data_IF_181086635752
#
_entry.id   IF_181086635752
#
_cell.length_a   1.000
_cell.length_b   1.000
_cell.length_c   1.000
_cell.angle_alpha   90.00
_cell.angle_beta   90.00
_cell.angle_gamma   90.00
#
_symmetry.space_group_name_H-M   'P 1'
#
loop_
_entity.id
_entity.type
_entity.pdbx_description
1 polymer ?
#
# COMPACT_ATOMS: atom_id res chain seq x y z
N UNK A 1 15.15 1.43 -13.35
CA UNK A 1 14.73 3.15 -12.38
C UNK A 1 15.59 2.31 -11.53
N UNK A 2 16.30 3.48 -10.88
CA UNK A 2 16.91 4.14 -10.06
C UNK A 2 16.99 4.38 -9.06
N UNK A 3 15.46 4.58 -8.78
CA UNK A 3 14.92 5.36 -7.42
C UNK A 3 16.01 4.44 -5.74
N UNK A 4 15.83 3.46 -6.02
CA UNK A 4 16.44 2.89 -4.85
C UNK A 4 17.67 3.51 -4.22
N UNK A 5 18.91 3.96 -5.60
CA UNK A 5 20.01 5.04 -5.18
C UNK A 5 19.94 6.31 -5.23
N UNK A 6 18.59 7.09 -4.94
CA UNK A 6 18.03 8.33 -4.70
C UNK A 6 18.16 9.12 -3.49
N UNK A 7 18.16 9.18 -2.53
CA UNK A 7 18.03 10.18 -1.49
C UNK A 7 16.68 10.25 -1.65
N UNK A 8 15.79 9.86 -0.44
CA UNK A 8 14.47 10.49 -0.47
C UNK A 8 12.98 9.11 0.00
N UNK A 9 12.09 9.61 -0.24
CA UNK A 9 10.92 8.75 0.20
C UNK A 9 10.35 8.25 -1.12
N UNK A 10 10.23 6.63 -1.11
CA UNK A 10 9.51 5.76 -2.42
C UNK A 10 8.04 5.46 -2.07
N UNK A 11 7.53 6.06 -3.08
CA UNK A 11 5.71 5.71 -3.22
C UNK A 11 5.62 4.18 -4.07
N UNK A 12 4.96 3.58 -3.40
CA UNK A 12 4.75 1.70 -4.39
C UNK A 12 3.42 1.68 -4.86
N UNK A 13 2.76 2.07 -5.62
CA UNK A 13 1.42 2.13 -5.97
C UNK A 13 1.45 0.49 -6.55
N UNK A 14 1.13 -0.75 -5.12
CA UNK A 14 0.31 -2.07 -5.31
C UNK A 14 -0.43 -2.88 -4.71
N UNK A 15 -0.79 -3.59 -5.28
CA UNK A 15 -2.02 -4.25 -4.28
C UNK A 15 -1.72 -4.75 -3.16
N UNK A 16 -0.69 -5.12 -3.48
CA UNK A 16 0.26 -5.91 -2.23
C UNK A 16 -0.47 -7.59 -1.56
N UNK A 17 -1.74 -7.70 -2.50
CA UNK A 17 -2.50 -8.82 -2.08
C UNK A 17 -1.86 -10.67 -2.02
N UNK A 18 -0.44 -10.28 -2.44
CA UNK A 18 0.44 -11.67 -2.26
C UNK A 18 1.42 -11.44 -1.26
N UNK A 19 1.38 -12.38 -0.39
CA UNK A 19 2.40 -12.68 1.08
C UNK A 19 4.13 -12.31 0.57
N UNK A 20 4.21 -12.85 -0.90
CA UNK A 20 5.81 -12.88 -1.01
C UNK A 20 5.91 -11.59 -1.62
N UNK A 21 5.27 -10.73 -2.37
CA UNK A 21 5.23 -9.27 -2.61
C UNK A 21 5.33 -8.32 -1.67
N UNK A 22 4.53 -8.65 -0.27
CA UNK A 22 4.41 -7.44 0.75
C UNK A 22 6.31 -8.13 1.45
N UNK A 23 6.43 -9.45 1.85
CA UNK A 23 7.68 -9.83 2.13
C UNK A 23 8.89 -9.38 0.97
N UNK A 24 8.69 -9.33 -0.50
CA UNK A 24 9.46 -8.12 -1.20
C UNK A 24 9.99 -6.75 -0.64
N UNK A 25 8.79 -6.47 -0.62
CA UNK A 25 8.70 -4.68 0.08
C UNK A 25 9.48 -4.59 0.92
N UNK A 26 8.81 -5.33 2.30
CA UNK A 26 10.08 -5.44 3.44
C UNK A 26 11.05 -5.58 3.49
N UNK A 27 12.14 -6.65 2.55
CA UNK A 27 13.20 -6.47 1.94
C UNK A 27 13.92 -5.61 1.39
N UNK A 28 13.17 -4.79 0.41
CA UNK A 28 13.86 -4.00 -0.28
C UNK A 28 13.75 -3.03 0.57
N UNK A 29 12.77 -2.11 1.99
CA UNK A 29 12.69 -1.56 2.76
C UNK A 29 14.26 -1.84 3.79
N UNK A 30 14.39 -2.91 4.13
CA UNK A 30 15.56 -3.27 4.93
C UNK A 30 16.93 -2.79 4.32
N UNK A 31 17.00 -3.42 3.27
CA UNK A 31 18.49 -2.94 2.39
C UNK A 31 18.45 -2.49 2.13
N UNK A 32 17.59 -1.39 1.51
CA UNK A 32 17.75 0.24 1.33
C UNK A 32 18.09 1.17 2.48
N UNK A 33 17.75 0.78 3.90
CA UNK A 33 17.37 1.47 5.16
C UNK A 33 16.48 2.27 5.06
N UNK A 34 15.33 1.77 4.74
CA UNK A 34 14.24 2.59 4.92
C UNK A 34 12.86 1.87 5.50
N UNK A 35 12.10 2.44 6.28
CA UNK A 35 11.23 2.15 6.90
C UNK A 35 10.13 1.81 6.38
N UNK A 36 9.26 0.52 5.97
CA UNK A 36 8.36 0.60 5.11
C UNK A 36 6.87 1.35 5.79
N UNK A 37 5.99 1.40 5.23
CA UNK A 37 4.59 2.34 6.07
C UNK A 37 3.45 1.84 4.81
N UNK A 38 2.62 0.95 5.33
CA UNK A 38 1.29 0.28 4.39
C UNK A 38 0.18 1.67 4.82
N UNK A 39 -0.37 2.72 3.64
CA UNK A 39 -1.46 3.00 3.58
C UNK A 39 -2.37 2.32 2.87
N UNK A 40 -3.00 1.25 3.40
CA UNK A 40 -3.95 0.57 2.62
C UNK A 40 -5.78 1.30 2.13
N UNK A 41 -6.24 1.33 0.86
CA UNK A 41 -7.34 1.73 0.59
C UNK A 41 -8.01 0.72 1.17
N UNK A 42 -9.22 0.61 2.07
CA UNK A 42 -10.36 -0.08 1.90
C UNK A 42 -11.48 0.39 0.72
N UNK A 43 -11.82 -0.40 0.08
CA UNK A 43 -12.87 0.24 -0.68
C UNK A 43 -14.20 -1.45 -0.66
N UNK A 44 -15.07 -1.04 -0.94
CA UNK A 44 -16.00 -2.61 -0.95
C UNK A 44 -15.61 -2.88 -2.90
N UNK A 45 -15.64 -4.52 -2.42
CA UNK A 45 -15.28 -5.18 -3.85
C UNK A 45 -16.12 -4.33 -5.31
N UNK A 46 -17.76 -4.24 -5.06
CA UNK A 46 -18.52 -3.40 -5.39
C UNK A 46 -18.08 -2.43 -6.29
N UNK A 47 -17.84 -1.27 -5.28
CA UNK A 47 -17.49 0.06 -5.55
C UNK A 47 -16.19 0.32 -6.24
N UNK A 48 -14.84 -0.61 -6.03
CA UNK A 48 -13.79 -0.77 -6.62
C UNK A 48 -14.46 -1.30 -7.94
N UNK A 49 -15.27 -2.37 -8.50
CA UNK A 49 -15.60 -2.73 -9.64
C UNK A 49 -16.29 -1.62 -10.66
N UNK A 50 -17.27 -1.01 -9.82
CA UNK A 50 -17.93 0.16 -10.24
C UNK A 50 -17.17 1.26 -11.24
N UNK A 51 -16.36 1.78 -10.36
CA UNK A 51 -14.78 2.53 -10.17
C UNK A 51 -14.18 2.08 -11.63
N UNK A 52 -13.87 1.21 -11.60
CA UNK A 52 -12.63 0.62 -12.70
C UNK A 52 -13.96 0.62 -14.05
N UNK A 53 -15.42 0.30 -13.96
CA UNK A 53 -16.49 0.19 -15.14
C UNK A 53 -16.40 1.60 -15.76
N UNK A 54 -16.09 2.47 -14.54
CA UNK A 54 -16.52 4.17 -14.91
C UNK A 54 -15.41 4.72 -16.00
N UNK A 55 -13.87 4.49 -15.93
CA UNK A 55 -12.83 4.86 -16.16
C UNK A 55 -12.61 3.57 -17.52
N UNK A 56 -13.44 2.97 -18.06
CA UNK A 56 -13.11 1.99 -18.95
C UNK A 56 -12.25 1.04 -19.02
N UNK A 57 -11.62 0.76 -17.62
CA UNK A 57 -10.22 0.09 -17.30
C UNK A 57 -11.07 -1.22 -16.51
N UNK A 58 -11.06 -2.07 -16.80
CA UNK A 58 -12.10 -3.44 -15.76
C UNK A 58 -10.72 -5.05 -15.97
N UNK A 59 -10.13 -5.06 -14.81
CA UNK A 59 -9.50 -6.31 -14.56
C UNK A 59 -10.19 -7.13 -15.03
N UNK A 60 -9.58 -8.66 -15.49
CA UNK A 60 -10.63 -9.79 -16.26
C UNK A 60 -10.88 -10.47 -14.38
N UNK A 61 -12.79 -10.57 -14.34
CA UNK A 61 -12.96 -11.25 -13.71
C UNK A 61 -12.40 -11.99 -12.45
N UNK A 62 -11.33 -12.98 -13.44
CA UNK A 62 -11.32 -14.15 -12.62
C UNK A 62 -9.94 -13.37 -11.11
N UNK A 63 -9.26 -12.78 -12.23
CA UNK A 63 -8.19 -11.67 -11.68
C UNK A 63 -8.68 -11.38 -10.10
N UNK A 64 -9.87 -10.28 -9.96
CA UNK A 64 -10.50 -9.29 -9.34
C UNK A 64 -11.04 -10.57 -8.13
N UNK A 65 -11.83 -11.59 -8.59
CA UNK A 65 -12.01 -12.34 -7.73
C UNK A 65 -11.09 -13.04 -6.67
N UNK A 66 -10.14 -13.19 -7.15
CA UNK A 66 -8.82 -14.11 -6.57
C UNK A 66 -8.01 -12.39 -5.32
N UNK A 67 -8.40 -11.12 -6.39
CA UNK A 67 -7.53 -10.36 -5.51
C UNK A 67 -8.86 -9.94 -4.02
N UNK A 68 -9.76 -9.98 -4.06
CA UNK A 68 -11.13 -9.85 -3.33
C UNK A 68 -10.70 -10.95 -2.17
N UNK A 69 -10.49 -12.19 -2.59
CA UNK A 69 -10.47 -13.45 -1.77
C UNK A 69 -8.96 -13.02 -0.84
N UNK A 70 -7.82 -13.00 -1.57
CA UNK A 70 -6.64 -12.50 -0.82
C UNK A 70 -6.33 -11.41 0.52
N UNK A 71 -7.04 -10.24 -0.40
CA UNK A 71 -7.43 -9.45 0.65
C UNK A 71 -7.58 -9.68 1.62
N UNK A 72 -9.37 -10.02 1.57
CA UNK A 72 -10.49 -10.79 2.77
C UNK A 72 -9.62 -11.70 3.41
N UNK A 73 -8.52 -12.19 3.30
CA UNK A 73 -7.77 -12.69 4.22
C UNK A 73 -6.90 -12.26 5.26
N UNK A 74 -6.52 -11.39 5.54
CA UNK A 74 -6.26 -9.90 6.13
C UNK A 74 -6.53 -8.56 6.41
N UNK A 75 -7.42 -8.49 5.19
CA UNK A 75 -8.26 -7.31 5.84
C UNK A 75 -8.35 -6.98 7.54
N UNK A 76 -9.32 -8.00 8.34
CA UNK A 76 -9.88 -7.92 9.45
C UNK A 76 -8.32 -7.53 10.26
N UNK A 77 -6.78 -8.47 9.75
CA UNK A 77 -5.71 -7.84 10.65
C UNK A 77 -5.69 -6.16 10.02
N UNK A 78 -5.53 -5.44 9.28
CA UNK A 78 -5.37 -4.23 9.14
C UNK A 78 -6.23 -3.00 9.81
N UNK A 79 -7.61 -3.57 9.83
CA UNK A 79 -8.69 -2.90 10.33
C UNK A 79 -8.67 -3.13 12.34
N UNK A 80 -7.82 -3.99 12.04
CA UNK A 80 -7.22 -3.87 13.62
C UNK A 80 -5.78 -3.41 14.09
N UNK A 81 -5.39 -2.91 12.99
CA UNK A 81 -4.20 -2.10 13.01
C UNK A 81 -2.90 -2.82 13.30
N UNK A 82 -2.67 -4.25 13.19
CA UNK A 82 -1.96 -5.31 12.94
C UNK A 82 -1.11 -4.98 11.61
N UNK A 83 0.34 -4.92 12.03
CA UNK A 83 0.94 -4.24 11.29
C UNK A 83 2.07 -5.39 10.59
N UNK A 84 1.85 -5.87 9.50
CA UNK A 84 2.59 -7.09 8.74
C UNK A 84 4.03 -6.78 9.14
N UNK A 85 4.62 -8.25 9.39
CA UNK A 85 5.72 -8.12 9.62
C UNK A 85 7.32 -7.57 8.33
N UNK A 86 8.27 -7.18 9.12
CA UNK A 86 8.94 -5.88 8.01
C UNK A 86 8.50 -4.57 7.90
N UNK A 87 7.25 -4.20 8.49
CA UNK A 87 6.75 -3.03 8.22
C UNK A 87 6.46 -2.54 9.56
N UNK A 88 6.41 -0.91 9.46
CA UNK A 88 6.64 0.16 10.57
C UNK A 88 5.49 0.84 10.68
N UNK A 89 4.23 0.75 9.97
CA UNK A 89 3.13 1.29 10.76
C UNK A 89 1.94 0.67 9.45
N UNK A 90 0.87 0.23 9.77
CA UNK A 90 -0.11 0.77 8.88
C UNK A 90 -1.18 1.33 8.96
N UNK A 91 -1.84 2.18 8.47
CA UNK A 91 -2.93 3.24 7.96
C UNK A 91 -4.04 2.66 6.97
N UNK A 92 -5.32 2.29 7.57
CA UNK A 92 -6.70 2.25 6.95
C UNK A 92 -7.10 3.85 6.36
N UNK A 93 -7.39 3.70 4.86
CA UNK A 93 -8.37 4.74 4.63
C UNK A 93 -9.49 4.45 3.93
N UNK A 94 -10.67 4.91 3.62
CA UNK A 94 -11.50 4.71 2.79
C UNK A 94 -11.78 5.59 1.62
N UNK A 95 -12.44 6.01 0.47
CA UNK A 95 -12.64 6.32 -0.39
C UNK A 95 -12.70 7.50 -0.29
N UNK A 96 -13.35 8.60 1.18
CA UNK A 96 -13.38 9.92 0.64
C UNK A 96 -12.75 10.27 1.79
N UNK A 97 -11.69 9.80 2.51
CA UNK A 97 -10.45 9.98 3.29
C UNK A 97 -9.11 10.41 2.34
N UNK A 98 -9.52 9.13 1.01
CA UNK A 98 -8.36 9.01 -0.34
C UNK A 98 -8.16 10.49 -0.70
N UNK A 99 -9.65 10.90 -1.11
CA UNK A 99 -9.18 12.75 -1.69
C UNK A 99 -8.59 13.44 -1.24
N UNK A 100 -8.57 13.47 -0.03
CA UNK A 100 -8.04 14.65 1.19
C UNK A 100 -6.68 14.51 1.57
N UNK A 101 -6.15 13.03 1.56
CA UNK A 101 -5.15 12.53 1.53
C UNK A 101 -3.77 13.05 0.91
N UNK A 102 -2.86 13.71 2.02
CA UNK A 102 -1.72 14.03 1.24
C UNK A 102 -0.34 13.30 1.35
N UNK A 103 0.62 12.79 0.78
CA UNK A 103 2.02 12.53 1.23
C UNK A 103 2.35 13.88 1.77
N UNK A 104 3.20 13.57 2.94
CA UNK A 104 4.33 15.33 3.34
C UNK A 104 5.18 13.80 3.72
N UNK A 105 5.67 14.27 3.19
CA UNK A 105 7.67 14.00 3.29
C UNK A 105 8.36 14.94 4.13
N UNK A 106 8.75 14.67 5.32
CA UNK A 106 9.50 15.09 6.26
C UNK A 106 10.81 14.88 5.71
N UNK A 107 11.92 15.49 5.09
CA UNK A 107 13.00 15.60 4.99
C UNK A 107 13.83 15.80 6.62
N UNK A 108 13.45 15.44 7.61
CA UNK A 108 14.88 15.76 8.70
C UNK A 108 15.78 15.77 8.52
N UNK A 109 15.78 16.95 7.62
CA UNK A 109 17.42 17.67 7.42
C UNK A 109 18.22 18.29 8.91
N UNK A 110 18.99 16.45 9.26
CA UNK A 110 20.01 16.40 10.37
C UNK A 110 20.21 17.80 10.56
N UNK A 111 19.73 18.85 11.34
CA UNK A 111 20.57 19.68 12.16
C UNK A 111 21.84 19.96 12.60
N UNK A 112 22.92 20.62 11.88
CA UNK A 112 23.98 20.40 12.72
C UNK A 112 24.02 20.58 13.96
N UNK A 113 24.91 20.03 15.14
CA UNK A 113 24.95 20.45 16.44
C UNK A 113 25.65 21.45 16.17
#
# INVERSE_FOLDING_TARGET
GRALGVAGPIVVHEPSTRASTRALLALVGAVSGRPVRLLFLDVPAEQALEGQRRRGRVVRPRSFARHVRRVGKWREELLAERVPAGWRSVQVIDRSRAGRTRLVAKVLAELPC
#
